data_IF_936648490718
#
_entry.id   IF_936648490718
#
_cell.length_a   1.000
_cell.length_b   1.000
_cell.length_c   1.000
_cell.angle_alpha   90.00
_cell.angle_beta   90.00
_cell.angle_gamma   90.00
#
_symmetry.space_group_name_H-M   'P 1'
#
loop_
_entity.id
_entity.type
_entity.pdbx_description
1 polymer ?
#
# COMPACT_ATOMS: atom_id res chain seq x y z
N UNK A 1 5.33 -1.43 -10.70
CA UNK A 1 4.90 -2.81 -11.59
C UNK A 1 4.87 -4.10 -10.08
N UNK A 2 3.34 -4.30 -10.07
CA UNK A 2 3.43 -5.66 -9.55
C UNK A 2 3.75 -6.67 -10.57
N UNK A 3 4.46 -7.79 -9.92
CA UNK A 3 5.61 -8.75 -11.08
C UNK A 3 3.83 -9.44 -11.54
N UNK A 4 3.90 -9.85 -12.69
CA UNK A 4 2.88 -9.98 -13.45
C UNK A 4 1.42 -9.92 -13.59
N UNK A 5 1.34 -8.59 -13.60
CA UNK A 5 0.54 -7.34 -13.54
C UNK A 5 1.33 -6.47 -14.31
N UNK A 6 1.05 -5.81 -15.94
CA UNK A 6 1.53 -4.85 -16.84
C UNK A 6 1.27 -3.90 -16.54
N UNK A 7 0.15 -3.66 -15.59
CA UNK A 7 0.21 -2.16 -15.43
C UNK A 7 0.12 -1.23 -14.03
N UNK A 8 0.36 -0.18 -13.85
CA UNK A 8 0.13 0.92 -12.82
C UNK A 8 -0.82 0.27 -11.42
N UNK A 9 -0.49 0.22 -10.14
CA UNK A 9 -1.24 -0.28 -9.25
C UNK A 9 -2.91 0.58 -8.91
N UNK A 10 -3.86 0.14 -9.63
CA UNK A 10 -5.08 0.95 -9.40
C UNK A 10 -6.35 0.12 -8.61
N UNK A 11 -7.21 0.41 -8.25
CA UNK A 11 -8.02 -0.18 -7.40
C UNK A 11 -8.77 -1.68 -7.56
N UNK A 12 -9.11 -1.56 -9.20
CA UNK A 12 -9.29 -2.44 -9.84
C UNK A 12 -8.19 -3.73 -9.62
N UNK A 13 -7.02 -3.34 -10.06
CA UNK A 13 -6.05 -4.11 -10.31
C UNK A 13 -6.00 -4.92 -8.51
N UNK A 14 -6.13 -3.77 -7.71
CA UNK A 14 -5.86 -4.63 -6.34
C UNK A 14 -6.99 -4.94 -5.78
N UNK A 15 -8.30 -5.27 -6.11
CA UNK A 15 -9.87 -5.66 -5.96
C UNK A 15 -9.55 -7.69 -6.32
N UNK A 16 -9.05 -7.13 -8.19
CA UNK A 16 -8.41 -8.83 -8.69
C UNK A 16 -7.40 -9.63 -7.82
N UNK A 17 -6.41 -8.86 -7.47
CA UNK A 17 -5.42 -9.68 -6.60
C UNK A 17 -6.08 -10.36 -5.48
N UNK A 18 -7.13 -9.31 -4.64
CA UNK A 18 -8.12 -9.29 -2.65
C UNK A 18 -8.18 -11.11 -3.36
N UNK A 19 -9.25 -10.64 -4.95
CA UNK A 19 -10.23 -11.48 -4.59
C UNK A 19 -9.64 -13.07 -5.23
N UNK A 20 -8.61 -13.15 -6.42
CA UNK A 20 -7.63 -14.34 -6.69
C UNK A 20 -7.35 -14.72 -5.73
N UNK A 21 -6.11 -14.29 -4.87
CA UNK A 21 -5.23 -14.95 -3.41
C UNK A 21 -6.14 -14.90 -1.78
N UNK A 22 -7.92 -14.55 -2.13
CA UNK A 22 -8.77 -14.54 -0.82
C UNK A 22 -7.84 -13.84 0.27
N UNK A 23 -7.40 -12.59 0.05
CA UNK A 23 -6.68 -12.17 0.87
C UNK A 23 -7.82 -11.12 2.01
N UNK A 24 -7.38 -10.70 3.30
CA UNK A 24 -7.97 -9.93 3.87
C UNK A 24 -7.95 -8.75 3.60
N UNK A 25 -6.51 -7.54 2.80
CA UNK A 25 -6.65 -6.94 2.36
C UNK A 25 -4.88 -6.63 1.70
N UNK A 26 -5.21 -6.16 0.40
CA UNK A 26 -3.75 -5.80 -0.54
C UNK A 26 -3.66 -4.23 -0.05
N UNK A 27 -2.19 -4.02 0.25
CA UNK A 27 -1.58 -2.35 0.70
C UNK A 27 -0.31 -2.33 -0.69
N UNK A 28 -0.16 -1.06 -1.47
CA UNK A 28 1.37 -1.12 -1.99
C UNK A 28 1.71 0.23 -2.21
N UNK A 29 3.05 0.04 -1.64
CA UNK A 29 3.63 1.41 -1.60
C UNK A 29 3.92 1.82 -2.61
N UNK A 30 4.12 3.27 -3.15
CA UNK A 30 3.70 3.38 -4.44
C UNK A 30 4.90 4.99 -4.23
N UNK A 31 5.96 4.25 -3.51
CA UNK A 31 7.35 5.31 -3.27
C UNK A 31 6.75 6.69 -3.39
N UNK A 32 7.36 7.55 -3.85
CA UNK A 32 7.01 9.29 -3.41
C UNK A 32 5.59 9.81 -4.28
N UNK A 33 5.14 8.89 -4.52
CA UNK A 33 3.17 8.58 -4.61
C UNK A 33 2.73 8.49 -3.53
N UNK A 34 3.08 7.94 -2.59
CA UNK A 34 2.71 7.11 -1.68
C UNK A 34 1.85 6.03 -1.20
N UNK A 35 0.81 5.39 -1.15
CA UNK A 35 0.29 4.35 -0.85
C UNK A 35 -0.95 4.10 -1.24
N UNK A 36 -1.66 3.08 -2.25
CA UNK A 36 -2.68 2.23 -2.56
C UNK A 36 -3.29 0.93 -1.81
N UNK A 37 -4.34 1.03 -1.05
CA UNK A 37 -4.73 0.08 -0.66
C UNK A 37 -6.45 -0.38 -0.38
N UNK A 38 -6.85 -1.76 -0.56
CA UNK A 38 -8.29 -1.97 -0.62
C UNK A 38 -8.12 -3.45 0.58
N UNK A 39 -9.19 -3.26 1.15
CA UNK A 39 -10.10 -4.22 1.95
C UNK A 39 -11.44 -4.21 2.03
N UNK A 40 -12.12 -5.48 1.60
CA UNK A 40 -12.95 -5.83 1.28
C UNK A 40 -13.16 -4.60 0.20
N UNK A 41 -15.00 -4.11 0.74
CA UNK A 41 -15.06 -2.91 -0.54
C UNK A 41 -14.89 -1.71 0.28
N UNK A 42 -13.39 -1.23 1.03
CA UNK A 42 -12.86 -0.21 1.13
C UNK A 42 -11.82 0.09 0.41
N UNK A 43 -11.84 1.48 0.25
CA UNK A 43 -10.26 1.72 -0.61
C UNK A 43 -9.71 2.98 -0.37
N UNK A 44 -8.25 3.53 -0.54
CA UNK A 44 -7.59 4.19 -0.08
C UNK A 44 -6.73 4.62 -1.08
N UNK A 45 -6.87 6.10 -1.23
CA UNK A 45 -5.49 6.38 -2.08
C UNK A 45 -4.70 7.54 -1.27
N UNK A 46 -3.66 7.63 -0.82
CA UNK A 46 -2.86 9.17 0.05
C UNK A 46 -1.32 9.00 -0.44
N UNK A 47 -1.08 10.29 -0.87
CA UNK A 47 0.00 10.63 -1.57
C UNK A 47 1.38 11.31 -0.40
N UNK A 48 1.80 10.68 -0.92
CA UNK A 48 3.17 11.52 0.23
C UNK A 48 3.40 12.64 0.24
N UNK A 49 4.02 13.01 1.53
CA UNK A 49 4.38 14.75 1.27
C UNK A 49 5.54 14.74 0.41
N UNK A 50 5.30 16.02 0.33
CA UNK A 50 6.45 16.59 -1.20
C UNK A 50 7.78 17.03 -0.57
N UNK A 51 8.70 16.70 -0.41
CA UNK A 51 9.68 17.25 0.58
C UNK A 51 10.74 16.75 -0.07
N UNK A 52 12.42 17.21 -0.24
CA UNK A 52 13.51 17.08 -0.48
C UNK A 52 13.59 15.45 0.18
N UNK A 53 13.91 14.50 -0.38
CA UNK A 53 14.66 13.08 -0.14
C UNK A 53 16.16 12.68 -0.39
N UNK A 54 16.79 12.55 0.65
CA UNK A 54 17.81 12.47 1.16
C UNK A 54 18.20 11.10 1.12
N UNK A 55 17.53 10.01 1.44
CA UNK A 55 17.57 8.44 1.40
C UNK A 55 16.39 7.81 1.55
N UNK A 56 16.35 6.96 1.00
CA UNK A 56 15.16 5.79 1.18
C UNK A 56 15.51 4.71 1.52
N UNK A 57 16.33 4.75 2.21
CA UNK A 57 16.69 3.28 2.77
C UNK A 57 16.24 2.83 4.03
N UNK A 58 15.35 1.71 3.86
CA UNK A 58 14.30 1.48 5.00
C UNK A 58 12.59 2.18 4.87
N UNK A 59 12.30 2.59 3.88
CA UNK A 59 11.57 3.29 3.86
C UNK A 59 10.05 2.13 3.66
N UNK A 60 10.56 1.11 3.50
CA UNK A 60 9.58 -0.28 3.19
C UNK A 60 9.32 -0.83 5.01
N UNK A 61 10.50 -0.64 5.22
CA UNK A 61 10.26 -1.78 6.53
C UNK A 61 9.79 -0.98 7.63
N UNK A 62 10.05 0.79 7.62
CA UNK A 62 9.75 1.75 8.31
C UNK A 62 7.93 1.79 8.04
N UNK A 63 7.64 1.54 6.80
CA UNK A 63 5.89 1.44 6.63
C UNK A 63 5.06 0.44 7.28
N UNK A 64 6.07 -0.57 7.19
CA UNK A 64 5.28 -2.00 7.57
C UNK A 64 5.34 -1.82 9.16
N UNK A 65 6.49 -1.73 9.76
CA UNK A 65 6.45 -1.31 10.75
C UNK A 65 5.46 -0.08 11.70
N UNK A 66 5.37 0.83 10.92
CA UNK A 66 4.24 1.52 11.44
C UNK A 66 2.61 0.94 11.21
N UNK A 67 2.45 0.52 9.86
CA UNK A 67 1.33 0.02 9.92
C UNK A 67 0.68 -0.89 10.57
N UNK A 68 1.46 -1.90 11.37
CA UNK A 68 1.43 -3.16 12.05
C UNK A 68 1.51 -2.24 13.02
N UNK A 69 2.07 -1.68 13.79
CA UNK A 69 2.23 -0.73 15.29
C UNK A 69 0.78 -0.90 15.23
N UNK A 70 0.33 0.47 14.31
CA UNK A 70 -1.25 0.83 14.17
C UNK A 70 -2.47 -0.18 14.39
N UNK A 71 -2.12 -1.47 13.14
CA UNK A 71 -3.09 -2.49 13.23
C UNK A 71 -3.23 -3.03 14.71
N UNK A 72 -2.01 -3.01 15.74
CA UNK A 72 -2.04 -3.56 16.90
C UNK A 72 -2.69 -2.38 18.00
N UNK A 73 -2.80 -1.39 17.42
CA UNK A 73 -3.27 -0.10 18.65
C UNK A 73 -4.58 0.14 18.02
N UNK A 74 -5.31 -0.61 17.44
CA UNK A 74 -6.85 -0.52 16.38
C UNK A 74 -6.97 1.04 15.90
N UNK A 75 -5.53 1.20 15.65
CA UNK A 75 -5.77 3.18 15.39
C UNK A 75 -6.68 3.13 13.74
N UNK A 76 -8.05 4.07 13.63
CA UNK A 76 -8.40 4.29 12.67
C UNK A 76 -8.09 4.20 11.16
#
# INVERSE_FOLDING_TARGET
FIRGYAAEPDFTLLHDIQDEYQLEAVVVTLDVRGVIAVKGNEQVKIGSYTIPIIDTTGAGDTFNGAFVYSLIKNMP
#
